data_IF_371266341129
#
_entry.id   IF_371266341129
#
_cell.length_a   1.000
_cell.length_b   1.000
_cell.length_c   1.000
_cell.angle_alpha   90.00
_cell.angle_beta   90.00
_cell.angle_gamma   90.00
#
_symmetry.space_group_name_H-M   'P 1'
#
loop_
_entity.id
_entity.type
_entity.pdbx_description
1 polymer ?
#
# COMPACT_ATOMS: atom_id res chain seq x y z
N UNK A 1 -3.66 4.90 10.44
CA UNK A 1 -2.39 5.80 9.80
C UNK A 1 -2.33 5.75 8.72
N UNK A 2 -2.57 6.53 7.96
CA UNK A 2 -2.55 6.32 6.18
C UNK A 2 -1.62 5.44 5.56
N UNK A 3 -2.46 4.40 4.52
CA UNK A 3 -1.45 3.70 4.16
C UNK A 3 -0.81 3.96 3.21
N UNK A 4 -0.22 5.06 2.54
CA UNK A 4 0.84 5.97 2.31
C UNK A 4 2.16 6.12 3.11
N UNK A 5 1.76 6.38 4.11
CA UNK A 5 2.90 7.10 5.28
C UNK A 5 3.75 5.65 5.36
N UNK A 6 2.52 4.62 6.03
CA UNK A 6 3.16 3.18 6.21
C UNK A 6 3.75 2.69 5.42
N UNK A 7 3.59 2.77 4.00
CA UNK A 7 4.19 2.41 3.15
C UNK A 7 5.54 3.41 2.78
N UNK A 8 5.37 4.53 2.77
CA UNK A 8 7.24 5.42 3.01
C UNK A 8 7.93 5.19 3.70
N UNK A 9 7.54 5.23 5.05
CA UNK A 9 8.10 4.71 6.21
C UNK A 9 8.97 3.44 6.32
N UNK A 10 7.97 2.32 6.09
CA UNK A 10 8.83 0.80 5.82
C UNK A 10 9.64 0.98 4.62
N UNK A 11 9.57 1.69 3.37
CA UNK A 11 10.81 1.78 2.32
C UNK A 11 11.85 2.36 2.38
N UNK A 12 11.39 3.54 3.70
CA UNK A 12 12.94 4.02 4.02
C UNK A 12 13.86 3.20 5.06
N UNK A 13 12.68 2.80 6.02
CA UNK A 13 13.79 1.72 6.92
C UNK A 13 14.49 0.92 6.15
N UNK A 14 14.19 0.20 5.51
CA UNK A 14 14.38 -0.69 4.54
C UNK A 14 15.72 -0.14 2.96
N UNK A 15 15.23 0.80 3.18
CA UNK A 15 16.50 1.49 2.27
C UNK A 15 15.98 1.31 0.66
N UNK A 16 14.81 1.05 0.65
CA UNK A 16 13.61 0.31 -0.97
C UNK A 16 13.39 1.71 -1.85
N UNK A 17 13.85 1.44 -3.11
CA UNK A 17 13.40 2.51 -4.06
C UNK A 17 12.15 2.21 -4.23
N UNK A 18 11.29 2.81 -4.82
CA UNK A 18 9.75 2.47 -5.67
C UNK A 18 10.45 1.45 -7.00
N UNK A 19 11.51 1.07 -7.56
CA UNK A 19 11.44 0.32 -8.65
C UNK A 19 12.19 -0.77 -8.29
N UNK A 20 12.64 -0.76 -6.61
CA UNK A 20 12.92 -2.13 -6.04
C UNK A 20 11.90 -2.98 -5.73
N UNK A 21 10.82 -2.24 -4.88
CA UNK A 21 9.60 -2.24 -4.63
C UNK A 21 9.19 -3.21 -5.60
N UNK A 22 8.73 -2.31 -6.47
CA UNK A 22 8.26 -3.03 -8.00
C UNK A 22 8.79 -4.42 -8.46
N UNK A 23 9.97 -4.59 -8.22
CA UNK A 23 10.69 -5.60 -8.70
C UNK A 23 10.31 -6.70 -7.97
N UNK A 24 10.40 -6.62 -6.84
CA UNK A 24 10.36 -7.51 -5.69
C UNK A 24 8.77 -8.23 -5.66
N UNK A 25 7.71 -7.40 -5.67
CA UNK A 25 6.23 -7.27 -5.46
C UNK A 25 5.56 -7.70 -6.72
N UNK A 26 6.29 -8.13 -7.92
CA UNK A 26 6.00 -7.58 -9.10
C UNK A 26 4.42 -6.52 -9.62
N UNK A 27 4.43 -5.74 -8.77
CA UNK A 27 3.35 -4.39 -8.68
C UNK A 27 3.78 -3.78 -9.62
N UNK A 28 3.39 -2.86 -10.29
CA UNK A 28 3.51 -2.13 -11.91
C UNK A 28 4.35 -0.72 -10.64
N UNK A 29 5.36 -0.16 -11.28
CA UNK A 29 5.66 1.20 -10.56
C UNK A 29 4.98 2.24 -10.46
N UNK A 30 4.26 2.53 -11.29
CA UNK A 30 2.74 3.74 -11.14
C UNK A 30 1.88 3.52 -10.39
N UNK A 31 1.48 2.07 -9.93
CA UNK A 31 0.11 1.69 -9.09
C UNK A 31 1.26 2.06 -7.55
N UNK A 32 2.35 0.99 -7.34
CA UNK A 32 3.07 1.77 -6.08
C UNK A 32 3.30 2.96 -5.82
N UNK A 33 3.18 4.17 -7.41
CA UNK A 33 3.70 5.52 -6.80
C UNK A 33 1.92 6.07 -6.15
N UNK A 34 1.26 5.42 -6.85
CA UNK A 34 -0.38 5.99 -6.65
C UNK A 34 -0.47 5.92 -5.04
N UNK A 35 -0.33 5.03 -4.72
CA UNK A 35 -0.78 3.99 -3.02
C UNK A 35 0.60 4.90 -2.06
N UNK A 36 1.57 5.29 -2.50
CA UNK A 36 2.91 6.07 -1.79
C UNK A 36 2.32 7.59 -1.98
N UNK A 37 1.11 8.33 -2.91
CA UNK A 37 0.75 9.87 -2.49
C UNK A 37 -0.39 9.90 -2.49
N UNK A 38 -1.69 8.58 -2.69
CA UNK A 38 -2.50 8.80 -2.19
C UNK A 38 -3.40 7.88 -1.07
N UNK A 39 -2.24 6.39 -1.30
CA UNK A 39 -2.66 5.57 -0.04
C UNK A 39 -3.85 5.11 -0.74
N UNK A 40 -4.81 4.88 0.44
CA UNK A 40 -6.03 4.33 -0.12
C UNK A 40 -7.21 4.98 -0.49
N UNK A 41 -7.33 6.40 -0.52
CA UNK A 41 -8.38 7.80 -0.65
C UNK A 41 -8.00 8.20 -2.22
N UNK A 42 -7.30 7.62 -2.73
CA UNK A 42 -7.12 7.88 -4.08
C UNK A 42 -8.05 7.25 -5.14
N UNK A 43 -7.98 7.12 -6.14
CA UNK A 43 -8.79 6.33 -7.29
C UNK A 43 -8.19 5.29 -7.58
N UNK A 44 -6.91 5.00 -7.16
CA UNK A 44 -6.22 3.41 -7.70
C UNK A 44 -6.22 2.79 -6.43
N UNK A 45 -7.43 1.71 -6.11
CA UNK A 45 -7.24 1.24 -4.73
C UNK A 45 -6.27 -0.29 -4.95
N UNK A 46 -5.46 -0.22 -4.15
CA UNK A 46 -4.83 -1.88 -3.50
C UNK A 46 -5.92 -2.92 -3.60
N UNK A 47 -5.44 -3.54 -4.55
CA UNK A 47 -5.93 -4.66 -4.34
C UNK A 47 -5.83 -5.95 -3.04
N UNK A 48 -6.68 -6.75 -2.26
CA UNK A 48 -6.10 -7.59 -0.95
C UNK A 48 -4.63 -8.41 -1.36
N UNK A 49 -4.28 -8.87 -2.74
CA UNK A 49 -3.62 -9.93 -2.95
C UNK A 49 -2.00 -8.47 -3.44
N UNK A 50 -2.23 -7.43 -3.62
CA UNK A 50 -1.64 -6.23 -3.82
C UNK A 50 -0.82 -5.83 -2.08
N UNK A 51 -1.74 -6.09 -1.23
CA UNK A 51 -1.62 -5.52 0.05
C UNK A 51 -0.13 -6.88 0.68
N UNK A 52 -0.95 -8.31 0.46
CA UNK A 52 -0.26 -9.28 0.79
C UNK A 52 1.22 -8.33 0.50
N UNK A 53 1.39 -8.78 -0.90
CA UNK A 53 3.16 -8.80 -1.59
C UNK A 53 3.42 -7.05 -0.77
N UNK A 54 3.23 -6.43 -0.51
CA UNK A 54 3.62 -5.05 -0.16
C UNK A 54 4.00 -5.40 1.60
N UNK A 55 2.83 -6.08 2.21
CA UNK A 55 3.24 -6.12 3.87
C UNK A 55 4.46 -7.57 3.84
N UNK A 56 4.28 -8.33 3.04
CA UNK A 56 5.57 -9.38 2.92
C UNK A 56 6.43 -8.89 2.22
N UNK A 57 6.74 -8.41 1.09
CA UNK A 57 8.23 -7.62 0.91
C UNK A 57 8.98 -6.49 1.79
N UNK A 58 7.85 -5.54 2.56
CA UNK A 58 8.09 -4.37 3.67
C UNK A 58 8.56 -5.21 4.97
N UNK A 59 8.23 -6.28 5.25
CA UNK A 59 8.47 -7.03 6.74
C UNK A 59 6.94 -6.12 7.44
N UNK A 60 5.73 -5.48 6.91
CA UNK A 60 4.99 -5.23 7.70
C UNK A 60 3.91 -6.42 8.66
N UNK A 61 3.14 -5.80 9.78
CA UNK A 61 2.21 -6.84 10.01
C UNK A 61 0.95 -6.66 9.13
N UNK A 62 0.91 -8.08 8.68
CA UNK A 62 -0.21 -8.09 7.87
C UNK A 62 -1.46 -6.94 8.47
N UNK A 63 -1.79 -7.24 9.66
CA UNK A 63 -2.99 -6.21 10.47
C UNK A 63 -3.12 -5.08 9.93
N UNK A 64 -1.82 -4.42 10.39
CA UNK A 64 -1.46 -3.18 10.18
C UNK A 64 -1.68 -2.46 8.13
N UNK A 65 -1.59 -3.64 7.60
CA UNK A 65 -2.02 -3.30 6.63
C UNK A 65 -3.58 -3.31 6.06
N UNK A 66 -4.26 -4.86 6.23
CA UNK A 66 -5.03 -5.05 6.40
C UNK A 66 -6.09 -4.00 7.12
N UNK A 67 -6.00 -3.04 8.22
CA UNK A 67 -6.92 -2.47 9.24
C UNK A 67 -7.15 -1.49 8.02
N UNK A 68 -6.05 -0.44 7.20
CA UNK A 68 -5.99 0.64 6.53
C UNK A 68 -6.76 0.46 5.37
N UNK A 69 -7.24 -0.97 4.36
CA UNK A 69 -7.46 -1.14 3.33
C UNK A 69 -9.09 -1.43 3.72
N UNK A 70 -9.25 -2.00 4.61
CA UNK A 70 -10.98 -1.99 5.23
C UNK A 70 -11.56 -0.73 5.62
N UNK A 71 -10.67 0.19 6.29
CA UNK A 71 -11.28 1.67 6.68
C UNK A 71 -11.30 2.18 4.84
N UNK A 72 -10.69 1.80 3.86
CA UNK A 72 -10.83 2.45 2.30
C UNK A 72 -12.12 2.22 2.06
N UNK A 73 -12.22 0.97 2.27
CA UNK A 73 -13.26 0.13 1.41
C UNK A 73 -14.76 0.35 1.82
N UNK A 74 -15.09 0.81 3.27
CA UNK A 74 -15.77 1.28 4.23
C UNK A 74 -16.00 2.34 3.65
N UNK A 75 -15.08 3.70 3.68
CA UNK A 75 -15.57 4.81 3.31
C UNK A 75 -15.94 5.05 1.71
N UNK A 76 -15.52 4.03 0.98
CA UNK A 76 -16.10 4.40 -0.53
C UNK A 76 -17.31 3.69 -0.55
N UNK A 77 -17.75 2.45 0.54
CA UNK A 77 -18.96 2.42 0.56
C UNK A 77 -20.12 3.23 0.75
N UNK A 78 -19.61 3.65 1.83
CA UNK A 78 -20.33 5.62 2.59
C UNK A 78 -20.92 6.67 1.52
N UNK A 79 -20.32 6.44 0.46
CA UNK A 79 -20.68 7.64 -0.97
C UNK A 79 -21.13 7.09 -2.02
N UNK A 80 -21.95 5.90 -1.63
CA UNK A 80 -22.73 5.34 -2.93
C UNK A 80 -23.98 5.77 -2.25
#
# INVERSE_FOLDING_TARGET
MHLAQLLASAMHRRRLSVEALALATGIRTPRIKAFLEDGTDGPVHPTAQELKELADTLALPAESVTQEAHRAVAAAGQRS
#
